data_IF_561442707822
#
_entry.id   IF_561442707822
#
_cell.length_a   1.000
_cell.length_b   1.000
_cell.length_c   1.000
_cell.angle_alpha   90.00
_cell.angle_beta   90.00
_cell.angle_gamma   90.00
#
_symmetry.space_group_name_H-M   'P 1'
#
loop_
_entity.id
_entity.type
_entity.pdbx_description
1 polymer ?
#
# COMPACT_ATOMS: atom_id res chain seq x y z
N UNK A 1 48.42 -17.21 1.61
CA UNK A 1 47.50 -17.84 2.93
C UNK A 1 46.81 -16.50 4.09
N UNK A 2 47.62 -15.56 4.18
CA UNK A 2 47.59 -14.43 5.09
C UNK A 2 45.97 -13.28 4.77
N UNK A 3 45.67 -13.16 3.73
CA UNK A 3 44.28 -12.62 3.53
C UNK A 3 42.79 -13.86 3.90
N UNK A 4 43.41 -14.98 3.62
CA UNK A 4 41.99 -16.11 4.13
C UNK A 4 41.88 -15.41 5.58
N UNK A 5 42.90 -15.30 6.64
CA UNK A 5 43.08 -15.27 7.68
C UNK A 5 42.51 -13.59 8.03
N UNK A 6 42.02 -12.52 7.37
CA UNK A 6 41.23 -11.75 7.32
C UNK A 6 39.96 -11.87 7.19
N UNK A 7 40.16 -12.72 5.89
CA UNK A 7 38.57 -12.27 5.87
C UNK A 7 37.54 -13.76 5.66
N UNK A 8 38.20 -14.47 6.83
CA UNK A 8 37.13 -15.32 7.58
C UNK A 8 36.46 -14.66 8.50
N UNK A 9 37.21 -13.83 9.35
CA UNK A 9 36.12 -13.19 10.42
C UNK A 9 35.68 -12.04 9.87
N UNK A 10 36.11 -11.10 8.84
CA UNK A 10 35.51 -10.07 7.89
C UNK A 10 33.84 -10.89 7.97
N UNK A 11 34.23 -11.84 7.06
CA UNK A 11 33.12 -12.66 6.24
C UNK A 11 32.00 -13.08 7.32
N UNK A 12 32.68 -13.35 8.51
CA UNK A 12 31.70 -14.10 9.66
C UNK A 12 30.73 -12.38 10.33
N UNK A 13 31.56 -11.70 10.13
CA UNK A 13 31.35 -10.18 11.02
C UNK A 13 30.24 -10.08 10.19
N UNK A 14 30.02 -10.10 8.85
CA UNK A 14 29.29 -9.66 7.81
C UNK A 14 27.99 -10.26 7.64
N UNK A 15 28.21 -11.63 8.37
CA UNK A 15 27.09 -12.74 7.94
C UNK A 15 26.38 -12.50 9.01
N UNK A 16 27.05 -12.10 10.59
CA UNK A 16 26.47 -11.77 11.86
C UNK A 16 25.18 -10.54 11.39
N UNK A 17 26.29 -9.91 10.68
CA UNK A 17 25.39 -8.40 10.60
C UNK A 17 24.23 -8.45 10.21
N UNK A 18 24.80 -9.13 8.96
CA UNK A 18 23.51 -9.49 8.35
C UNK A 18 22.07 -10.03 8.49
N UNK A 19 22.18 -11.33 9.23
CA UNK A 19 21.30 -11.99 9.71
C UNK A 19 20.68 -11.27 11.21
N UNK A 20 21.16 -10.67 11.89
CA UNK A 20 21.00 -10.01 13.13
C UNK A 20 19.93 -8.93 12.48
N UNK A 21 20.15 -8.00 11.33
CA UNK A 21 19.29 -6.96 10.53
C UNK A 21 18.41 -7.90 10.40
N UNK A 22 18.38 -8.68 9.59
CA UNK A 22 17.27 -9.80 8.95
C UNK A 22 16.36 -10.10 10.61
N UNK A 23 16.26 -10.75 11.30
CA UNK A 23 15.93 -11.19 12.26
C UNK A 23 15.32 -10.22 13.22
N UNK A 24 15.63 -9.14 13.23
CA UNK A 24 15.30 -7.54 13.30
C UNK A 24 14.18 -6.76 12.54
N UNK A 25 14.47 -7.10 11.34
CA UNK A 25 13.55 -7.05 10.38
C UNK A 25 12.13 -7.72 10.36
N UNK A 26 12.51 -9.08 10.69
CA UNK A 26 10.82 -9.79 10.93
C UNK A 26 10.18 -9.50 12.12
N UNK A 27 10.76 -9.21 13.40
CA UNK A 27 10.61 -8.69 14.63
C UNK A 27 9.73 -7.11 14.57
N UNK A 28 10.18 -6.38 13.67
CA UNK A 28 9.46 -5.59 13.68
C UNK A 28 8.58 -5.53 12.72
N UNK A 29 7.86 -6.37 12.07
CA UNK A 29 6.88 -6.52 11.28
C UNK A 29 6.47 -5.92 9.76
N UNK A 30 7.87 -5.55 9.52
CA UNK A 30 8.02 -4.94 8.10
C UNK A 30 7.38 -6.19 7.30
N UNK A 31 7.37 -7.11 7.02
CA UNK A 31 7.05 -8.02 6.23
C UNK A 31 5.09 -8.15 6.25
N UNK A 32 4.67 -7.70 7.51
CA UNK A 32 3.27 -7.73 7.79
C UNK A 32 2.32 -7.03 6.95
N UNK A 33 3.13 -5.45 6.09
CA UNK A 33 2.58 -4.59 5.25
C UNK A 33 2.51 -5.06 3.56
N UNK A 34 3.69 -6.14 3.46
CA UNK A 34 3.66 -6.53 2.40
C UNK A 34 2.65 -7.52 1.50
N UNK A 35 1.69 -8.17 2.73
CA UNK A 35 0.36 -8.71 2.18
C UNK A 35 -0.90 -7.24 1.49
N UNK A 36 -0.74 -6.22 2.10
CA UNK A 36 -1.79 -5.32 2.32
C UNK A 36 -0.94 -4.59 0.97
N UNK A 37 0.40 -4.15 0.61
CA UNK A 37 0.47 -3.71 -0.74
C UNK A 37 0.11 -4.62 -1.70
N UNK A 38 0.20 -6.09 -1.58
CA UNK A 38 -0.08 -7.01 -2.59
C UNK A 38 -1.45 -7.44 -3.50
N UNK A 39 -2.41 -7.09 -1.85
CA UNK A 39 -3.94 -6.87 -2.14
C UNK A 39 -4.18 -5.41 -3.31
N UNK A 40 -3.62 -4.48 -2.77
CA UNK A 40 -3.76 -3.34 -3.54
C UNK A 40 -3.30 -3.18 -4.99
N UNK A 41 -2.30 -3.76 -5.03
CA UNK A 41 -2.09 -3.70 -6.42
C UNK A 41 -2.29 -4.85 -7.80
N UNK A 42 -3.22 -5.97 -6.93
CA UNK A 42 -4.19 -6.82 -7.79
C UNK A 42 -5.48 -6.38 -7.71
N UNK A 43 -6.18 -6.01 -7.08
CA UNK A 43 -7.40 -5.42 -6.84
C UNK A 43 -7.89 -4.06 -6.94
N UNK A 44 -6.97 -2.71 -6.81
CA UNK A 44 -7.18 -1.51 -6.92
C UNK A 44 -7.31 -1.15 -8.26
N UNK A 45 -7.44 -1.62 -9.42
CA UNK A 45 -7.53 -1.22 -10.91
C UNK A 45 -8.61 -0.98 -10.68
N UNK A 46 -10.21 -0.81 -9.80
CA UNK A 46 -11.19 -0.74 -10.33
C UNK A 46 -12.13 0.64 -9.46
N UNK A 47 -10.92 0.44 -8.10
CA UNK A 47 -11.16 1.84 -7.59
C UNK A 47 -10.07 3.15 -7.54
N UNK A 48 -10.01 3.50 -8.61
CA UNK A 48 -9.03 4.72 -9.02
C UNK A 48 -10.28 6.04 -8.45
N UNK A 49 -9.54 6.74 -7.19
CA UNK A 49 -10.26 7.38 -6.54
C UNK A 49 -9.97 8.81 -7.53
N UNK A 50 -10.48 9.41 -8.52
CA UNK A 50 -10.44 10.15 -9.34
C UNK A 50 -11.84 10.81 -10.55
N UNK A 51 -12.69 10.34 -10.07
CA UNK A 51 -13.88 10.56 -10.46
C UNK A 51 -14.77 11.53 -9.47
N UNK A 52 -14.86 12.71 -9.68
CA UNK A 52 -15.25 13.72 -9.23
C UNK A 52 -17.21 13.34 -8.54
N UNK A 53 -17.76 13.26 -7.71
CA UNK A 53 -18.71 12.81 -7.85
C UNK A 53 -19.61 13.93 -8.82
N UNK A 54 -20.37 13.13 -9.57
CA UNK A 54 -21.36 13.55 -10.25
C UNK A 54 -22.43 14.68 -9.87
N UNK A 55 -22.40 15.75 -10.66
CA UNK A 55 -23.02 16.97 -10.53
C UNK A 55 -24.40 16.16 -9.84
N UNK A 56 -24.80 16.73 -8.46
CA UNK A 56 -26.39 16.22 -7.92
C UNK A 56 -27.74 16.45 -9.38
N UNK A 57 -28.09 15.09 -9.54
CA UNK A 57 -28.89 15.30 -10.22
C UNK A 57 -29.94 16.07 -9.91
N UNK A 58 -30.22 17.21 -10.64
CA UNK A 58 -30.99 18.40 -10.91
C UNK A 58 -32.29 17.46 -10.94
N UNK A 59 -33.22 17.34 -9.86
CA UNK A 59 -34.26 16.93 -9.24
C UNK A 59 -35.56 17.03 -10.49
N UNK A 60 -34.60 16.20 -11.99
CA UNK A 60 -36.13 17.21 -13.37
C UNK A 60 -37.34 15.91 -12.89
N UNK A 61 -37.77 16.32 -11.90
CA UNK A 61 -39.47 15.49 -11.28
C UNK A 61 -39.99 16.17 -10.13
N UNK A 62 -39.57 17.36 -9.79
CA UNK A 62 -40.58 18.07 -8.26
C UNK A 62 -40.76 19.60 -9.08
N UNK A 63 -41.81 19.93 -9.89
CA UNK A 63 -42.68 20.82 -9.67
C UNK A 63 -44.07 20.50 -10.41
N UNK A 64 -44.97 20.05 -9.21
CA UNK A 64 -46.32 19.68 -9.58
C UNK A 64 -46.78 21.17 -9.02
N UNK A 65 -46.15 22.16 -10.17
CA UNK A 65 -46.64 23.31 -9.61
C UNK A 65 -47.64 23.84 -11.41
N UNK A 66 -47.80 23.65 -12.44
CA UNK A 66 -48.69 23.50 -13.36
C UNK A 66 -50.38 23.69 -12.90
N UNK A 67 -50.63 24.73 -12.69
CA UNK A 67 -52.02 25.71 -12.01
C UNK A 67 -52.87 25.04 -12.47
N UNK A 68 -54.26 24.81 -11.81
CA UNK A 68 -55.05 25.92 -12.26
C UNK A 68 -55.60 27.15 -10.97
N UNK A 69 -55.59 27.82 -11.51
CA UNK A 69 -56.42 29.31 -10.88
C UNK A 69 -57.31 29.66 -11.14
N UNK A 70 -58.77 29.45 -10.58
CA UNK A 70 -59.60 29.60 -10.82
C UNK A 70 -59.94 30.36 -12.32
#
# INVERSE_FOLDING_TARGET
MNALLMLIPVALVLGLLGLGAFLWALRSGQFDDLDGAAHRILFDEDDMPGTPPAPPAVDEKTDPGKDPKP
#
